data_IF_930984416228
#
_entry.id   IF_930984416228
#
_cell.length_a   1.000
_cell.length_b   1.000
_cell.length_c   1.000
_cell.angle_alpha   90.00
_cell.angle_beta   90.00
_cell.angle_gamma   90.00
#
_symmetry.space_group_name_H-M   'P 1'
#
loop_
_entity.id
_entity.type
_entity.pdbx_description
1 polymer ?
#
# COMPACT_ATOMS: atom_id res chain seq x y z
N UNK A 1 -19.29 -19.13 -6.18
CA UNK A 1 -18.99 -18.36 -4.80
C UNK A 1 -19.18 -17.48 -4.50
N UNK A 2 -19.31 -16.42 -3.79
CA UNK A 2 -19.65 -15.26 -3.06
C UNK A 2 -18.12 -14.78 -1.79
N UNK A 3 -17.83 -13.96 -2.00
CA UNK A 3 -16.74 -14.44 -0.95
C UNK A 3 -16.50 -12.48 -0.58
N UNK A 4 -15.84 -11.89 0.47
CA UNK A 4 -16.00 -10.94 1.12
C UNK A 4 -14.64 -10.61 1.74
N UNK A 5 -13.37 -10.18 1.08
CA UNK A 5 -12.09 -10.20 1.55
C UNK A 5 -11.63 -8.51 2.13
N UNK A 6 -11.70 -8.45 3.36
CA UNK A 6 -11.27 -7.13 4.13
C UNK A 6 -9.68 -7.48 4.23
N UNK A 7 -8.86 -6.04 4.29
CA UNK A 7 -7.56 -5.96 4.62
C UNK A 7 -6.46 -5.69 3.16
N UNK A 8 -5.91 -6.72 3.23
CA UNK A 8 -4.17 -6.23 2.58
C UNK A 8 -4.10 -5.22 2.16
N UNK A 9 -4.64 -3.59 2.23
CA UNK A 9 -4.07 -2.50 2.21
C UNK A 9 -3.36 -1.86 3.08
N UNK A 10 -2.43 -0.91 3.01
CA UNK A 10 -1.73 -0.11 3.97
C UNK A 10 -1.39 0.98 2.68
N UNK A 11 -1.11 2.09 3.99
CA UNK A 11 -0.68 3.40 3.58
C UNK A 11 0.68 3.76 4.00
N UNK A 12 2.35 4.06 3.42
CA UNK A 12 3.01 4.54 4.06
C UNK A 12 3.83 5.51 4.11
N UNK A 13 3.91 6.25 4.54
CA UNK A 13 4.16 7.61 4.47
C UNK A 13 5.88 7.73 5.39
N UNK A 14 7.00 8.39 4.23
CA UNK A 14 8.20 8.57 4.43
C UNK A 14 8.30 9.84 4.29
N UNK A 15 9.22 10.27 5.65
CA UNK A 15 10.08 11.35 6.05
C UNK A 15 11.37 11.04 5.68
N UNK A 16 12.02 12.00 4.24
CA UNK A 16 13.45 12.24 4.28
C UNK A 16 14.14 13.09 4.54
N UNK A 17 15.22 12.83 5.31
CA UNK A 17 16.05 14.29 5.84
C UNK A 17 17.42 14.19 5.10
N UNK A 18 17.66 15.03 4.44
CA UNK A 18 18.41 15.67 3.84
C UNK A 18 19.56 17.05 4.28
N UNK A 19 20.46 16.47 4.93
CA UNK A 19 21.14 18.14 5.96
C UNK A 19 19.71 19.17 6.36
N UNK A 20 19.59 19.82 6.35
CA UNK A 20 18.54 20.80 6.64
C UNK A 20 17.19 20.63 6.06
N UNK A 21 17.19 20.41 4.87
CA UNK A 21 15.61 19.96 4.18
C UNK A 21 15.35 18.67 4.20
N UNK A 22 14.20 18.64 4.68
CA UNK A 22 12.81 17.23 4.49
C UNK A 22 12.38 17.65 3.01
N UNK A 23 11.84 16.35 2.99
CA UNK A 23 11.08 16.21 2.23
C UNK A 23 9.98 14.50 2.07
N UNK A 24 8.53 14.68 1.93
CA UNK A 24 7.59 13.32 2.56
C UNK A 24 7.29 12.84 0.93
N UNK A 25 7.53 11.50 1.31
CA UNK A 25 6.45 10.64 0.31
C UNK A 25 5.85 9.62 0.96
N UNK A 26 4.47 9.71 -0.04
CA UNK A 26 3.35 8.73 0.71
C UNK A 26 3.16 7.60 -0.61
N UNK A 27 2.91 6.35 0.00
CA UNK A 27 2.86 5.17 -0.85
C UNK A 27 1.74 4.66 -0.47
N UNK A 28 1.02 4.14 -1.32
CA UNK A 28 -0.78 3.11 -1.15
C UNK A 28 0.19 2.05 -1.75
N UNK A 29 -0.27 0.58 -0.93
CA UNK A 29 0.01 -0.32 -1.38
C UNK A 29 -1.07 -1.78 -1.34
N UNK A 30 -1.35 -1.97 -2.17
CA UNK A 30 -2.03 -3.65 -1.89
C UNK A 30 -1.72 -5.02 -2.08
N UNK A 31 -1.83 -5.86 -0.84
CA UNK A 31 -1.19 -7.08 -0.91
C UNK A 31 -1.98 -7.93 -1.24
N UNK A 32 -3.54 -7.88 -2.37
CA UNK A 32 -3.98 -8.61 -2.49
C UNK A 32 -4.48 -8.76 -4.25
N UNK A 33 -3.72 -8.01 -4.67
CA UNK A 33 -3.68 -7.89 -6.59
C UNK A 33 -3.55 -9.13 -6.97
N UNK A 34 -2.63 -9.83 -6.62
CA UNK A 34 -2.24 -11.60 -7.15
C UNK A 34 -3.38 -12.54 -6.66
N UNK A 35 -3.64 -11.90 -5.48
CA UNK A 35 -4.87 -13.40 -5.40
C UNK A 35 -6.49 -12.93 -5.90
N UNK A 36 -6.78 -11.69 -5.66
CA UNK A 36 -7.44 -11.07 -6.44
C UNK A 36 -7.86 -11.18 -8.26
N UNK A 37 -6.72 -11.64 -8.91
CA UNK A 37 -6.84 -11.64 -9.98
C UNK A 37 -7.23 -13.04 -10.26
N UNK A 38 -6.25 -14.03 -9.29
CA UNK A 38 -6.55 -15.30 -9.13
C UNK A 38 -8.11 -16.15 -9.22
N UNK A 39 -8.70 -15.45 -8.41
CA UNK A 39 -10.04 -15.65 -8.01
C UNK A 39 -11.67 -15.06 -8.90
N UNK A 40 -10.60 -14.02 -9.95
CA UNK A 40 -11.63 -13.55 -11.27
C UNK A 40 -12.19 -14.90 -12.32
#
# INVERSE_FOLDING_TARGET
MKVLLVGESWVSEATHYKGFDSFTSVTFHSGADWYNAALR
#
